data_IF_836794109744
#
_entry.id   IF_836794109744
#
_cell.length_a   1.000
_cell.length_b   1.000
_cell.length_c   1.000
_cell.angle_alpha   90.00
_cell.angle_beta   90.00
_cell.angle_gamma   90.00
#
_symmetry.space_group_name_H-M   'P 1'
#
loop_
_entity.id
_entity.type
_entity.pdbx_description
1 polymer ?
#
# COMPACT_ATOMS: atom_id res chain seq x y z
N UNK A 1 8.76 5.62 -19.56
CA UNK A 1 8.91 5.52 -17.94
C UNK A 1 9.31 6.57 -17.26
N UNK A 2 8.41 7.35 -16.44
CA UNK A 2 8.06 8.26 -15.91
C UNK A 2 9.54 7.93 -14.52
N UNK A 3 9.33 6.73 -13.86
CA UNK A 3 9.78 7.14 -12.33
C UNK A 3 11.48 5.78 -12.76
N UNK A 4 11.70 5.88 -14.07
CA UNK A 4 12.98 5.34 -14.04
C UNK A 4 13.90 5.83 -14.76
N UNK A 5 13.97 7.21 -14.83
CA UNK A 5 14.68 7.75 -15.49
C UNK A 5 16.05 8.39 -14.33
N UNK A 6 16.01 8.07 -13.33
CA UNK A 6 17.40 8.04 -12.45
C UNK A 6 17.76 6.15 -12.53
N UNK A 7 18.81 6.07 -12.78
CA UNK A 7 19.58 4.96 -13.00
C UNK A 7 20.04 4.20 -11.04
N UNK A 8 20.13 5.36 -10.59
CA UNK A 8 19.97 4.53 -8.96
C UNK A 8 18.61 3.84 -8.77
N UNK A 9 17.07 4.35 -9.34
CA UNK A 9 16.21 3.79 -9.11
C UNK A 9 15.56 2.29 -9.37
N UNK A 10 15.77 0.87 -8.42
CA UNK A 10 15.78 -0.34 -8.35
C UNK A 10 14.47 -0.89 -8.74
N UNK A 11 13.39 -0.19 -8.36
CA UNK A 11 11.97 -0.74 -8.13
C UNK A 11 11.25 0.93 -7.92
N UNK A 12 9.87 0.37 -8.70
CA UNK A 12 8.88 1.49 -8.30
C UNK A 12 8.09 0.78 -7.45
N UNK A 13 7.48 0.84 -5.95
CA UNK A 13 6.23 0.02 -5.31
C UNK A 13 5.04 1.07 -5.72
N UNK A 14 3.76 0.62 -5.73
CA UNK A 14 2.22 0.94 -5.95
C UNK A 14 1.48 0.33 -4.66
N UNK A 15 0.62 1.11 -4.20
CA UNK A 15 -0.18 0.49 -3.17
C UNK A 15 -0.95 -0.68 -3.67
N UNK A 16 -1.10 -1.59 -3.10
CA UNK A 16 -2.52 -2.51 -3.62
C UNK A 16 -3.61 -1.90 -2.95
N UNK A 17 -4.28 -1.92 -3.59
CA UNK A 17 -5.95 -1.86 -3.13
C UNK A 17 -6.67 -2.90 -3.45
N UNK A 18 -7.43 -2.93 -2.58
CA UNK A 18 -9.15 -4.10 -2.41
C UNK A 18 -9.92 -3.78 -2.77
N UNK A 19 -10.56 -3.93 -3.49
CA UNK A 19 -12.23 -3.44 -3.86
C UNK A 19 -13.29 -4.04 -2.80
N UNK A 20 -13.26 -5.72 -2.27
CA UNK A 20 -14.00 -6.43 -1.59
C UNK A 20 -13.66 -6.40 -0.11
N UNK A 21 -14.93 -6.30 0.45
CA UNK A 21 -14.51 -6.37 1.93
C UNK A 21 -13.21 -7.78 2.94
N UNK A 22 -12.48 -7.21 3.62
CA UNK A 22 -11.98 -8.37 4.22
C UNK A 22 -12.46 -8.76 5.26
N UNK A 23 -11.95 -10.24 5.78
CA UNK A 23 -13.04 -11.04 6.44
C UNK A 23 -13.61 -10.08 7.81
N UNK A 24 -12.54 -8.95 8.67
CA UNK A 24 -13.14 -8.01 9.91
C UNK A 24 -14.14 -7.41 9.28
N UNK A 25 -14.28 -6.90 8.17
CA UNK A 25 -14.68 -5.67 7.62
C UNK A 25 -16.35 -6.32 7.54
N UNK A 26 -16.27 -7.88 6.56
CA UNK A 26 -17.27 -8.33 6.49
C UNK A 26 -18.35 -8.85 7.29
N UNK A 27 -17.29 -9.76 8.49
CA UNK A 27 -18.15 -10.51 9.36
C UNK A 27 -18.84 -9.42 10.57
N UNK A 28 -17.98 -7.61 10.59
CA UNK A 28 -18.28 -7.21 11.66
C UNK A 28 -19.40 -6.41 10.82
N UNK A 29 -19.58 -6.26 9.55
CA UNK A 29 -20.79 -5.60 8.98
C UNK A 29 -20.06 -3.90 9.14
N UNK A 30 -19.02 -4.11 9.39
CA UNK A 30 -18.04 -2.90 9.49
C UNK A 30 -17.21 -1.74 8.54
N UNK A 31 -17.48 -2.03 7.06
CA UNK A 31 -16.67 -1.84 5.68
C UNK A 31 -16.83 -0.33 5.62
N UNK A 32 -18.18 0.23 6.06
CA UNK A 32 -18.40 2.09 6.13
C UNK A 32 -17.45 2.78 7.32
N UNK A 33 -17.36 1.98 8.40
CA UNK A 33 -17.08 2.58 9.82
C UNK A 33 -15.24 2.38 9.68
N UNK A 34 -14.96 1.02 9.31
CA UNK A 34 -13.08 1.05 9.61
C UNK A 34 -12.44 0.50 7.66
N UNK A 35 -12.00 1.41 7.56
CA UNK A 35 -10.49 1.20 6.30
C UNK A 35 -10.31 -0.60 5.94
N UNK A 36 -9.88 -0.91 5.02
CA UNK A 36 -9.01 -2.03 5.13
C UNK A 36 -7.92 -2.17 5.73
N UNK A 37 -7.47 -3.12 6.46
CA UNK A 37 -6.27 -3.31 7.35
C UNK A 37 -4.99 -3.06 6.28
N UNK A 38 -5.11 -3.18 5.16
CA UNK A 38 -4.00 -3.27 4.26
C UNK A 38 -3.88 -1.90 3.94
N UNK A 39 -4.54 -0.71 4.19
CA UNK A 39 -4.75 0.63 3.48
C UNK A 39 -3.91 1.31 4.32
N UNK A 40 -4.05 0.99 5.26
CA UNK A 40 -2.73 1.75 6.66
C UNK A 40 -1.39 1.52 6.24
N UNK A 41 -1.05 -0.05 5.82
CA UNK A 41 0.22 -0.39 5.79
C UNK A 41 0.71 0.50 4.19
N UNK A 42 -0.07 0.14 3.11
CA UNK A 42 0.04 0.65 1.86
C UNK A 42 -0.06 2.06 1.20
N UNK A 43 -1.22 2.76 2.14
CA UNK A 43 -0.96 3.87 1.72
C UNK A 43 -0.28 5.17 3.23
N UNK A 44 -0.79 4.40 4.23
CA UNK A 44 0.18 5.59 5.01
C UNK A 44 1.79 5.09 5.57
N UNK A 45 1.87 4.09 5.73
CA UNK A 45 3.12 3.32 6.32
C UNK A 45 4.05 3.58 5.15
N UNK A 46 3.57 2.66 4.09
CA UNK A 46 5.11 2.89 2.70
C UNK A 46 5.00 4.08 2.30
N UNK A 47 4.40 5.11 2.33
CA UNK A 47 4.72 6.82 2.07
C UNK A 47 5.62 7.04 2.44
N UNK A 48 5.38 6.81 4.47
CA UNK A 48 6.40 7.67 4.94
C UNK A 48 7.73 7.01 5.22
N UNK A 49 7.84 5.95 4.45
CA UNK A 49 9.31 5.04 4.41
C UNK A 49 10.16 5.31 3.17
N UNK A 50 8.89 6.04 1.88
CA UNK A 50 9.97 6.48 0.88
C UNK A 50 10.74 7.80 0.88
N UNK A 51 10.65 8.71 1.75
CA UNK A 51 11.74 9.74 2.61
C UNK A 51 12.65 8.70 2.77
N UNK A 52 12.71 7.58 3.28
CA UNK A 52 14.12 7.13 4.13
C UNK A 52 14.62 6.02 3.07
N UNK A 53 14.54 6.05 1.68
CA UNK A 53 14.58 5.05 0.73
C UNK A 53 14.42 3.65 1.78
N UNK A 54 13.36 3.46 2.21
CA UNK A 54 12.96 2.42 3.03
C UNK A 54 11.56 1.56 2.48
N UNK A 55 11.08 1.80 1.56
CA UNK A 55 10.12 0.89 1.06
C UNK A 55 10.71 0.00 0.92
N UNK A 56 9.56 -1.15 0.56
CA UNK A 56 9.65 -2.64 0.87
C UNK A 56 8.90 -3.07 -0.13
N UNK A 57 10.01 -4.09 -1.08
CA UNK A 57 8.64 -4.57 -2.62
C UNK A 57 8.06 -5.87 -1.70
N UNK A 58 7.04 -5.61 -1.90
CA UNK A 58 5.72 -6.70 -1.47
C UNK A 58 4.98 -7.41 -1.71
N UNK A 59 5.55 -7.62 -2.94
CA UNK A 59 4.89 -8.67 -4.37
C UNK A 59 4.62 -8.10 -5.41
N UNK A 60 3.31 -7.71 -5.48
CA UNK A 60 2.97 -7.52 -6.47
C UNK A 60 2.84 -5.92 -6.75
#
# INVERSE_FOLDING_TARGET
MPYFHDGATAFVQVPQAFYNEDPFQYNMFSKDRIPNEQDFFMQTLQAGKDRFNAVMYVGE
#
